data_IF_691794639889
#
_entry.id   IF_691794639889
#
_cell.length_a   1.000
_cell.length_b   1.000
_cell.length_c   1.000
_cell.angle_alpha   90.00
_cell.angle_beta   90.00
_cell.angle_gamma   90.00
#
_symmetry.space_group_name_H-M   'P 1'
#
loop_
_entity.id
_entity.type
_entity.pdbx_description
1 polymer ?
#
# COMPACT_ATOMS: atom_id res chain seq x y z
N UNK A 1 3.28 -34.36 -27.88
CA UNK A 1 3.11 -34.43 -27.22
C UNK A 1 3.59 -33.37 -27.18
N UNK A 2 3.72 -32.88 -26.64
CA UNK A 2 3.97 -31.81 -26.53
C UNK A 2 3.37 -30.97 -25.94
N UNK A 3 3.64 -31.07 -25.97
CA UNK A 3 3.21 -30.17 -25.12
C UNK A 3 3.19 -29.33 -25.14
N UNK A 4 3.70 -29.04 -24.68
CA UNK A 4 3.75 -27.55 -24.75
C UNK A 4 4.02 -27.28 -23.90
N UNK A 5 4.03 -26.70 -23.87
CA UNK A 5 4.12 -26.13 -23.67
C UNK A 5 4.33 -25.49 -23.06
N UNK A 6 4.12 -24.33 -23.22
CA UNK A 6 4.44 -24.22 -22.25
C UNK A 6 4.19 -23.16 -21.84
N UNK A 7 4.74 -23.10 -21.38
CA UNK A 7 4.63 -22.47 -21.13
C UNK A 7 5.14 -21.56 -20.72
N UNK A 8 4.73 -21.66 -20.21
CA UNK A 8 4.83 -20.68 -19.59
C UNK A 8 6.20 -20.50 -19.59
N UNK A 9 6.05 -19.66 -19.38
CA UNK A 9 6.86 -18.63 -19.66
C UNK A 9 7.49 -18.40 -18.77
N UNK A 10 8.23 -18.47 -17.80
CA UNK A 10 8.81 -17.94 -17.39
C UNK A 10 9.25 -16.83 -17.02
N UNK A 11 8.66 -15.99 -16.52
CA UNK A 11 9.01 -15.09 -17.25
C UNK A 11 10.40 -14.40 -15.97
N UNK A 12 10.86 -14.31 -15.47
CA UNK A 12 11.76 -13.40 -15.08
C UNK A 12 12.58 -15.04 -14.63
N UNK A 13 13.40 -15.56 -15.14
CA UNK A 13 14.72 -15.96 -14.67
C UNK A 13 15.51 -15.88 -13.44
N UNK A 14 15.95 -15.76 -12.25
CA UNK A 14 16.59 -15.26 -11.35
C UNK A 14 15.42 -14.77 -10.17
N UNK A 15 14.32 -14.57 -10.25
CA UNK A 15 13.59 -13.98 -9.16
C UNK A 15 12.99 -15.61 -8.19
N UNK A 16 13.87 -15.04 -6.94
CA UNK A 16 13.36 -16.54 -6.35
C UNK A 16 12.04 -16.78 -5.76
N UNK A 17 10.96 -15.77 -6.27
CA UNK A 17 9.92 -15.56 -5.45
C UNK A 17 8.86 -15.80 -6.72
N UNK A 18 9.21 -16.01 -7.52
CA UNK A 18 7.88 -16.28 -8.52
C UNK A 18 8.09 -14.96 -8.85
N UNK A 19 7.11 -15.29 -10.44
CA UNK A 19 6.62 -13.75 -11.41
C UNK A 19 5.90 -13.24 -10.71
N UNK A 20 5.77 -12.27 -10.77
CA UNK A 20 4.76 -11.21 -10.58
C UNK A 20 5.02 -10.63 -12.68
N UNK A 21 3.84 -10.73 -13.07
CA UNK A 21 3.50 -10.40 -14.51
C UNK A 21 4.39 -9.01 -14.44
N UNK A 22 5.08 -8.26 -15.31
CA UNK A 22 5.53 -6.73 -15.15
C UNK A 22 4.47 -6.06 -15.11
N UNK A 23 4.14 -5.34 -14.13
CA UNK A 23 2.65 -4.65 -13.71
C UNK A 23 2.70 -3.94 -15.16
N UNK A 24 1.55 -3.86 -16.13
CA UNK A 24 0.93 -2.72 -17.05
C UNK A 24 1.29 -1.46 -15.97
N UNK A 25 2.01 -0.57 -16.80
CA UNK A 25 1.94 0.72 -15.97
C UNK A 25 0.36 1.06 -15.83
N UNK A 26 0.46 1.26 -14.59
CA UNK A 26 -0.90 1.81 -14.13
C UNK A 26 -0.89 3.45 -14.94
N UNK A 27 -1.98 3.75 -15.17
CA UNK A 27 -1.78 5.43 -15.68
C UNK A 27 -1.39 5.90 -13.93
N UNK A 28 -0.82 6.72 -14.51
CA UNK A 28 -0.59 8.09 -13.19
C UNK A 28 -1.61 8.64 -12.61
N UNK A 29 -1.78 8.59 -11.16
CA UNK A 29 -2.80 9.13 -10.51
C UNK A 29 -2.40 10.14 -10.16
N UNK A 30 -3.29 11.06 -10.34
CA UNK A 30 -3.41 12.31 -9.51
C UNK A 30 -3.11 11.80 -7.48
N UNK A 31 -2.45 12.67 -7.02
CA UNK A 31 -2.67 12.57 -5.66
C UNK A 31 -4.08 13.00 -5.00
N UNK A 32 -4.60 11.85 -4.09
CA UNK A 32 -5.78 12.06 -3.43
C UNK A 32 -5.71 13.12 -2.51
N UNK A 33 -6.51 14.23 -2.71
CA UNK A 33 -6.63 15.54 -1.71
C UNK A 33 -8.05 15.48 -1.00
N UNK A 34 -7.68 16.75 -0.38
CA UNK A 34 -9.20 16.53 1.06
C UNK A 34 -10.38 16.73 -0.21
N UNK A 35 -10.50 18.14 -1.20
CA UNK A 35 -11.67 18.50 -2.03
C UNK A 35 -11.98 17.17 -2.83
N UNK A 36 -10.99 16.29 -3.08
CA UNK A 36 -11.07 14.88 -3.80
C UNK A 36 -11.91 13.81 -3.10
N UNK A 37 -11.61 13.73 -1.81
CA UNK A 37 -11.94 13.02 -0.51
C UNK A 37 -14.08 13.63 -0.68
N UNK A 38 -13.83 15.12 -0.13
CA UNK A 38 -15.32 15.88 -0.29
C UNK A 38 -16.12 15.14 -1.18
N UNK A 39 -15.65 15.60 -2.77
CA UNK A 39 -16.23 15.16 -3.95
C UNK A 39 -17.04 13.58 -4.39
N UNK A 40 -15.66 13.11 -3.86
CA UNK A 40 -16.16 11.60 -3.75
C UNK A 40 -17.47 11.27 -2.51
N UNK A 41 -17.34 11.83 -1.38
CA UNK A 41 -18.34 11.58 -0.31
C UNK A 41 -19.77 12.56 -0.62
N UNK A 42 -20.05 13.67 -1.87
CA UNK A 42 -21.00 14.12 -2.46
C UNK A 42 -21.59 13.65 -3.53
N UNK A 43 -20.87 12.85 -4.28
CA UNK A 43 -21.20 12.05 -5.42
C UNK A 43 -21.48 10.55 -4.90
N UNK A 44 -21.52 10.07 -3.93
CA UNK A 44 -22.02 8.83 -3.78
C UNK A 44 -20.48 7.70 -3.76
N UNK A 45 -19.57 8.48 -4.26
CA UNK A 45 -18.40 7.23 -4.32
C UNK A 45 -17.97 6.54 -2.92
N UNK A 46 -17.52 5.69 -2.46
CA UNK A 46 -17.32 5.30 -1.76
C UNK A 46 -15.34 5.07 -1.67
N UNK A 47 -15.27 5.70 -0.41
CA UNK A 47 -13.75 5.84 -0.02
C UNK A 47 -13.11 4.53 0.49
N UNK A 48 -12.12 4.01 -0.04
CA UNK A 48 -11.30 3.13 0.38
C UNK A 48 -10.48 3.91 2.21
N UNK A 49 -10.17 2.87 2.99
CA UNK A 49 -9.28 2.99 3.93
C UNK A 49 -8.92 1.95 4.12
N UNK A 50 -6.96 1.60 4.28
CA UNK A 50 -6.54 0.49 4.87
C UNK A 50 -5.43 1.16 6.14
N UNK A 51 -5.53 -0.16 6.95
CA UNK A 51 -4.40 0.27 7.75
C UNK A 51 -2.70 0.09 6.83
N UNK A 52 -1.62 0.44 6.93
CA UNK A 52 -0.46 0.15 6.89
C UNK A 52 0.47 0.75 7.90
N UNK A 53 1.52 0.10 7.86
CA UNK A 53 2.76 0.86 9.16
C UNK A 53 4.21 0.56 8.56
N UNK A 54 4.34 0.60 7.18
CA UNK A 54 5.80 0.04 6.43
C UNK A 54 5.14 1.25 4.93
N UNK A 55 6.49 1.01 4.23
CA UNK A 55 6.40 1.58 3.41
C UNK A 55 6.03 0.49 1.95
N UNK A 56 6.23 -0.54 2.25
CA UNK A 56 5.94 -1.85 0.99
C UNK A 56 4.71 -1.97 1.21
N UNK A 57 3.92 -1.92 2.49
CA UNK A 57 2.67 -2.70 2.73
C UNK A 57 1.66 -1.00 1.78
N UNK A 58 2.35 -0.16 2.56
CA UNK A 58 1.94 1.51 1.63
C UNK A 58 1.91 1.46 -0.04
N UNK A 59 2.79 1.24 -0.17
CA UNK A 59 3.08 0.93 -2.09
C UNK A 59 2.06 0.16 -2.62
N UNK A 60 1.93 -0.95 -1.99
CA UNK A 60 0.52 -2.12 -2.38
C UNK A 60 -0.34 -1.09 -2.45
N UNK A 61 -0.96 -1.05 -1.43
CA UNK A 61 -2.05 -0.47 -1.02
C UNK A 61 -2.09 1.28 -1.85
N UNK A 62 -1.04 2.11 -2.27
CA UNK A 62 -1.20 2.70 -3.18
C UNK A 62 -1.50 2.24 -4.40
N UNK A 63 -0.92 1.33 -5.23
CA UNK A 63 -1.10 1.07 -6.12
C UNK A 63 -2.28 0.03 -6.77
N UNK A 64 -2.96 -0.58 -5.73
CA UNK A 64 -4.52 -0.79 -5.60
C UNK A 64 -5.26 0.17 -5.71
N UNK A 65 -5.05 1.48 -5.63
CA UNK A 65 -6.07 2.72 -5.52
C UNK A 65 -6.75 3.13 -4.31
N UNK A 66 -5.96 2.46 -3.05
CA UNK A 66 -6.35 2.68 -2.04
C UNK A 66 -6.69 4.06 -2.09
N UNK A 67 -7.38 5.27 -1.04
CA UNK A 67 -7.68 6.90 -1.05
C UNK A 67 -7.31 6.92 0.48
N UNK A 68 -7.20 6.14 1.32
CA UNK A 68 -6.82 6.80 2.62
C UNK A 68 -6.31 5.36 3.02
N UNK A 69 -4.93 5.94 3.90
CA UNK A 69 -4.23 5.05 5.04
C UNK A 69 -4.51 5.79 6.02
N UNK A 70 -4.72 4.33 7.31
CA UNK A 70 -4.61 4.56 8.34
C UNK A 70 -3.53 4.28 9.30
N UNK A 71 -2.48 5.17 9.69
CA UNK A 71 -1.06 4.68 11.02
C UNK A 71 -1.86 5.08 11.97
N UNK A 72 -2.21 3.76 13.21
CA UNK A 72 -2.52 4.14 14.22
C UNK A 72 -2.02 3.12 15.38
N UNK A 73 -2.41 3.10 16.17
CA UNK A 73 -1.98 2.57 17.64
C UNK A 73 -1.59 0.93 17.62
N UNK A 74 -2.28 0.65 16.83
CA UNK A 74 -2.16 -0.98 16.61
C UNK A 74 -0.91 -1.56 16.54
N UNK A 75 -0.10 -0.96 15.80
CA UNK A 75 1.45 -1.02 15.13
C UNK A 75 1.98 -1.72 15.94
N UNK A 76 1.69 -1.19 17.61
CA UNK A 76 2.39 -1.21 19.11
C UNK A 76 2.04 -2.94 19.40
N UNK A 77 1.06 -3.62 18.76
CA UNK A 77 0.86 -4.83 19.05
C UNK A 77 0.99 -5.82 17.80
N UNK A 78 0.85 -5.28 16.92
CA UNK A 78 0.91 -5.83 15.25
C UNK A 78 2.46 -5.86 14.61
N UNK A 79 3.39 -5.03 15.59
CA UNK A 79 4.90 -4.46 14.72
C UNK A 79 5.74 -4.64 15.75
N UNK A 80 5.70 -3.96 16.81
CA UNK A 80 6.33 -3.70 17.92
C UNK A 80 5.82 -5.14 19.16
N UNK A 81 4.71 -5.79 19.20
CA UNK A 81 4.74 -6.95 19.84
C UNK A 81 4.53 -6.71 21.16
N UNK A 82 3.70 -5.45 21.64
CA UNK A 82 3.06 -5.00 22.76
C UNK A 82 2.08 -5.62 23.42
N UNK A 83 1.82 -5.73 24.52
CA UNK A 83 0.42 -6.29 25.08
C UNK A 83 -0.99 -5.93 24.71
N UNK A 84 -0.65 -4.69 24.55
CA UNK A 84 -1.47 -3.44 24.15
C UNK A 84 -1.62 -2.14 23.48
N UNK A 85 -2.41 -1.09 22.64
CA UNK A 85 -2.06 -0.37 22.48
C UNK A 85 -1.46 0.80 23.31
N UNK A 86 -1.26 0.64 24.55
CA UNK A 86 -1.06 1.49 25.41
C UNK A 86 0.33 2.41 25.69
N UNK A 87 1.30 1.34 24.82
CA UNK A 87 2.41 1.50 25.31
C UNK A 87 3.05 2.56 24.08
N UNK A 88 2.36 2.72 23.09
CA UNK A 88 2.60 3.42 21.70
C UNK A 88 2.96 5.00 22.03
N UNK A 89 3.77 5.20 21.71
CA UNK A 89 3.93 6.94 21.58
C UNK A 89 4.22 7.52 20.33
N UNK A 90 4.20 8.91 20.67
CA UNK A 90 3.85 9.98 19.72
C UNK A 90 5.16 9.38 18.60
N UNK A 91 6.29 9.23 18.81
CA UNK A 91 7.62 9.15 17.93
C UNK A 91 7.29 7.80 17.25
N UNK A 92 7.36 6.43 17.97
CA UNK A 92 6.67 5.76 16.94
C UNK A 92 5.77 5.86 16.06
N UNK A 93 4.77 6.49 16.18
CA UNK A 93 3.52 6.76 15.24
C UNK A 93 4.28 8.04 14.19
N UNK A 94 5.01 8.48 15.08
CA UNK A 94 5.92 9.55 13.96
C UNK A 94 6.53 8.50 12.87
N UNK A 95 7.50 7.91 12.99
CA UNK A 95 8.51 7.32 12.70
C UNK A 95 7.47 6.12 11.29
N UNK A 96 6.67 5.33 11.72
CA UNK A 96 5.75 4.40 10.84
C UNK A 96 5.18 5.40 9.97
N UNK A 97 4.61 6.61 10.48
CA UNK A 97 3.85 7.29 9.53
C UNK A 97 4.92 7.87 8.52
N UNK A 98 6.24 8.29 8.89
CA UNK A 98 7.34 8.44 7.54
C UNK A 98 7.50 7.64 6.67
N UNK A 99 8.06 6.59 7.28
CA UNK A 99 7.83 5.07 6.23
C UNK A 99 6.99 4.90 5.93
N UNK A 100 5.87 4.97 6.07
CA UNK A 100 3.90 5.15 5.05
C UNK A 100 4.37 5.84 3.92
N UNK A 101 4.63 7.24 4.44
CA UNK A 101 4.88 8.30 3.41
C UNK A 101 6.01 8.07 2.36
N UNK A 102 6.58 7.53 2.83
CA UNK A 102 7.57 7.28 1.90
C UNK A 102 7.33 5.92 0.55
N UNK A 103 6.60 5.06 1.52
CA UNK A 103 6.33 4.58 0.22
C UNK A 103 4.93 4.76 -1.23
N UNK A 104 4.34 5.87 -0.44
CA UNK A 104 3.02 7.14 -1.36
C UNK A 104 4.12 7.26 -2.60
N UNK A 105 3.33 7.02 -3.82
CA UNK A 105 3.93 7.80 -5.21
C UNK A 105 3.12 8.94 -5.74
N UNK A 106 1.61 8.29 -5.07
CA UNK A 106 0.73 9.66 -5.48
C UNK A 106 1.12 10.54 -4.79
N UNK A 107 1.52 10.78 -3.53
CA UNK A 107 1.96 11.69 -2.90
C UNK A 107 2.95 12.99 -3.41
N UNK A 108 4.35 12.53 -4.11
CA UNK A 108 4.99 12.92 -5.20
C UNK A 108 4.17 13.55 -5.95
N UNK A 109 3.64 14.66 -6.09
CA UNK A 109 3.17 15.20 -7.04
C UNK A 109 4.12 15.84 -7.85
#
# INVERSE_FOLDING_TARGET
MNAPTTPATPAHPGTPYGTLPPASPLPPRKPVSLPRLREMHQSGEKITMLTAYDATFAAVADAAGVECLLVGDSLGMVCQGLPSTVGVTLETVRYHTESVSRGLRRVQG
#
